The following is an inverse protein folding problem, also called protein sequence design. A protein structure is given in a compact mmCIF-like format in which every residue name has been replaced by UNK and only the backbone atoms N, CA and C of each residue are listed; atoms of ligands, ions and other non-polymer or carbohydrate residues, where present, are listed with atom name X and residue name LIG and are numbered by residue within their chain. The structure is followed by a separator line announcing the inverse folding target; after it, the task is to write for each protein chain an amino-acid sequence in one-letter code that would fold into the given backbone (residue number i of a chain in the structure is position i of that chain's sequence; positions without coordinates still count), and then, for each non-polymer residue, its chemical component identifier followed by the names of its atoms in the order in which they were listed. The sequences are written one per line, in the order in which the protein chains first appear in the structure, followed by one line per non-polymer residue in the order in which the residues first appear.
data_IF_686475079004
#
_entry.id   IF_686475079004
#
_cell.length_a   1.000
_cell.length_b   1.000
_cell.length_c   1.000
_cell.angle_alpha   90.00
_cell.angle_beta   90.00
_cell.angle_gamma   90.00
#
_symmetry.space_group_name_H-M   'P 1'
#
loop_
_entity.id
_entity.type
_entity.pdbx_description
1 polymer ?
#
# COMPACT_ATOMS: atom_id res chain seq x y z
N UNK A 1 21.01 33.78 -29.14
CA UNK A 1 21.14 32.26 -28.65
C UNK A 1 22.10 31.69 -28.02
N UNK A 2 20.99 31.89 -26.37
CA UNK A 2 22.03 31.15 -24.91
C UNK A 2 22.07 29.82 -25.57
N UNK A 3 23.16 28.68 -26.04
CA UNK A 3 23.47 27.63 -25.32
C UNK A 3 23.17 27.61 -24.23
N UNK A 4 21.79 27.23 -23.29
CA UNK A 4 21.98 26.42 -22.19
C UNK A 4 22.50 25.03 -22.12
N UNK A 5 23.74 24.44 -21.37
CA UNK A 5 24.27 22.88 -21.62
C UNK A 5 23.66 22.42 -21.06
N UNK A 6 22.61 21.78 -22.45
CA UNK A 6 22.18 20.22 -22.00
C UNK A 6 23.28 19.11 -21.60
N UNK A 7 23.29 19.23 -20.23
CA UNK A 7 24.06 17.56 -19.59
C UNK A 7 24.92 17.66 -18.53
N UNK A 8 23.51 17.94 -17.49
CA UNK A 8 24.50 17.14 -16.31
C UNK A 8 23.51 16.00 -16.49
N UNK A 9 23.78 15.00 -17.51
CA UNK A 9 23.94 13.58 -17.48
C UNK A 9 23.48 13.60 -16.08
N UNK A 10 22.59 13.40 -14.79
CA UNK A 10 22.50 13.06 -13.52
C UNK A 10 23.05 11.34 -13.47
N UNK A 11 24.31 11.36 -12.92
CA UNK A 11 24.72 9.86 -13.17
C UNK A 11 23.91 8.82 -12.30
N UNK A 12 23.10 8.35 -12.85
CA UNK A 12 21.89 7.55 -12.51
C UNK A 12 22.55 6.10 -11.38
N UNK A 13 23.03 6.73 -10.15
CA UNK A 13 23.28 5.61 -9.32
C UNK A 13 22.58 4.46 -9.65
N UNK A 14 22.53 2.80 -10.16
CA UNK A 14 21.80 2.21 -10.35
C UNK A 14 21.29 1.23 -8.84
N UNK A 15 22.24 1.63 -8.56
CA UNK A 15 21.85 0.60 -6.85
C UNK A 15 20.38 0.72 -6.83
N UNK A 16 20.18 2.01 -5.93
CA UNK A 16 18.50 2.19 -5.84
C UNK A 16 17.26 1.84 -6.98
N UNK A 17 17.74 1.95 -7.86
CA UNK A 17 16.75 1.21 -9.13
C UNK A 17 16.89 -0.14 -9.14
N UNK A 18 17.60 -0.91 -9.54
CA UNK A 18 17.52 -2.03 -9.10
C UNK A 18 17.06 -3.13 -7.64
N UNK A 19 17.36 -2.01 -6.60
CA UNK A 19 16.71 -2.41 -5.85
C UNK A 19 15.13 -2.33 -5.91
N UNK A 20 14.20 -1.22 -6.80
CA UNK A 20 13.11 -1.34 -7.09
C UNK A 20 12.83 -1.65 -8.01
N UNK A 21 13.26 -2.56 -9.20
CA UNK A 21 12.92 -3.38 -9.61
C UNK A 21 12.70 -4.59 -9.30
N UNK A 22 13.84 -4.94 -8.01
CA UNK A 22 12.97 -6.23 -7.42
C UNK A 22 11.58 -6.09 -6.70
N UNK A 23 11.03 -5.01 -6.54
CA UNK A 23 9.80 -4.64 -5.37
C UNK A 23 9.04 -4.94 -6.85
N UNK A 24 9.31 -4.80 -7.91
CA UNK A 24 7.94 -5.01 -8.97
C UNK A 24 8.57 -6.43 -9.53
N UNK A 25 9.32 -7.45 -9.52
CA UNK A 25 9.70 -8.59 -9.86
C UNK A 25 9.30 -9.30 -8.87
N UNK A 26 8.92 -9.10 -7.59
CA UNK A 26 8.58 -9.53 -6.64
C UNK A 26 6.83 -9.70 -6.67
N UNK A 27 6.36 -8.13 -6.99
CA UNK A 27 4.88 -8.09 -7.38
C UNK A 27 4.46 -9.03 -8.74
N UNK A 28 5.28 -9.13 -9.33
CA UNK A 28 4.72 -9.81 -10.45
C UNK A 28 4.78 -11.39 -10.45
N UNK A 29 6.02 -11.71 -9.44
CA UNK A 29 6.34 -13.10 -9.48
C UNK A 29 5.12 -13.43 -8.10
N UNK A 30 4.25 -13.10 -7.18
CA UNK A 30 3.03 -12.69 -6.76
C UNK A 30 2.10 -13.04 -7.49
N UNK A 31 1.73 -12.44 -8.92
CA UNK A 31 0.76 -12.04 -9.66
C UNK A 31 0.69 -14.10 -10.41
N UNK A 32 1.55 -14.10 -10.95
CA UNK A 32 2.24 -15.23 -11.34
C UNK A 32 1.50 -16.40 -10.83
N UNK A 33 2.20 -16.48 -9.43
CA UNK A 33 2.04 -17.93 -8.66
C UNK A 33 0.33 -17.55 -7.84
N UNK A 34 -0.36 -16.46 -7.93
CA UNK A 34 -1.89 -16.48 -8.00
C UNK A 34 -2.29 -17.15 -8.96
N UNK A 35 -2.14 -16.79 -10.48
CA UNK A 35 -2.89 -17.45 -11.51
C UNK A 35 -2.65 -18.89 -11.30
N UNK A 36 -1.09 -18.97 -11.53
CA UNK A 36 -0.95 -20.47 -11.74
C UNK A 36 -1.55 -21.55 -10.74
N UNK A 37 -1.51 -21.09 -9.63
CA UNK A 37 -2.40 -21.91 -8.20
C UNK A 37 -3.79 -21.87 -8.54
N UNK A 38 -4.74 -20.87 -9.12
CA UNK A 38 -6.12 -21.09 -9.80
C UNK A 38 -5.86 -21.80 -10.56
N UNK A 39 -5.21 -21.79 -11.53
CA UNK A 39 -5.81 -22.85 -12.54
C UNK A 39 -5.26 -23.85 -12.07
N UNK A 40 -4.37 -24.51 -11.21
CA UNK A 40 -3.98 -25.78 -10.77
C UNK A 40 -5.26 -26.62 -9.92
N UNK A 41 -6.83 -25.44 -9.83
CA UNK A 41 -7.02 -25.44 -8.49
C UNK A 41 -6.67 -25.61 -6.79
N UNK A 42 -5.64 -25.05 -6.89
CA UNK A 42 -4.54 -25.09 -5.34
C UNK A 42 -5.05 -24.14 -4.61
N UNK A 43 -5.14 -24.07 -3.25
CA UNK A 43 -5.02 -23.21 -2.25
C UNK A 43 -4.17 -21.99 -2.65
N UNK A 44 -4.26 -20.64 -2.43
CA UNK A 44 -3.04 -19.78 -3.00
C UNK A 44 -1.96 -19.73 -2.17
N UNK A 45 -1.02 -20.01 -2.64
CA UNK A 45 0.11 -20.41 -1.83
C UNK A 45 0.76 -19.18 -0.42
N UNK A 46 1.33 -19.74 -0.08
CA UNK A 46 2.02 -19.05 0.62
C UNK A 46 3.24 -18.13 0.96
N UNK A 47 4.02 -18.33 -0.76
CA UNK A 47 4.69 -17.57 -1.06
C UNK A 47 4.25 -16.11 -2.17
N UNK A 48 2.84 -16.35 -2.26
CA UNK A 48 2.48 -14.71 -2.48
C UNK A 48 2.30 -13.68 -1.52
N UNK A 49 2.43 -14.73 -0.32
CA UNK A 49 2.32 -13.34 0.69
C UNK A 49 4.04 -12.87 1.32
N UNK A 50 4.43 -14.04 0.71
CA UNK A 50 6.34 -13.82 0.92
C UNK A 50 6.42 -12.81 0.13
N UNK A 51 5.80 -13.06 -1.20
CA UNK A 51 6.80 -12.27 -2.46
C UNK A 51 6.10 -10.58 -2.01
N UNK A 52 4.91 -10.55 -1.45
CA UNK A 52 4.14 -9.16 -0.83
C UNK A 52 5.71 -8.35 -0.15
N UNK A 53 5.15 -9.41 0.68
CA UNK A 53 6.59 -8.74 1.84
C UNK A 53 8.11 -8.05 1.38
N UNK A 54 8.60 -9.51 0.76
CA UNK A 54 9.59 -9.05 -0.01
C UNK A 54 9.34 -7.59 -0.72
N UNK A 55 8.37 -7.38 -1.75
CA UNK A 55 8.37 -5.95 -2.28
C UNK A 55 8.14 -5.26 -1.67
N UNK A 56 7.40 -4.94 -0.29
CA UNK A 56 7.49 -4.11 0.60
C UNK A 56 9.00 -4.01 1.09
N UNK A 57 9.79 -4.81 1.78
CA UNK A 57 11.36 -5.00 2.04
C UNK A 57 12.18 -4.13 1.03
N UNK A 58 11.82 -4.42 -0.24
CA UNK A 58 12.33 -3.80 -1.44
C UNK A 58 12.11 -2.36 -1.57
N UNK A 59 10.69 -2.01 -1.24
CA UNK A 59 10.36 -0.31 -1.37
C UNK A 59 10.88 0.41 -0.21
N UNK A 60 10.95 -0.41 1.06
CA UNK A 60 11.59 0.49 2.14
C UNK A 60 12.96 0.86 1.94
N UNK A 61 14.28 -0.45 1.02
CA UNK A 61 15.22 -0.74 0.90
C UNK A 61 16.20 0.71 -0.11
N UNK A 62 15.00 0.44 -1.34
CA UNK A 62 15.34 1.59 -2.34
C UNK A 62 15.08 3.11 -1.67
N UNK A 63 14.23 3.38 -1.02
CA UNK A 63 14.54 4.39 -0.50
C UNK A 63 15.15 4.91 0.53
N UNK A 64 15.72 4.11 1.07
CA UNK A 64 16.58 4.15 2.35
C UNK A 64 18.16 4.14 1.51
N UNK A 65 18.55 3.56 0.44
CA UNK A 65 19.82 3.46 -0.27
C UNK A 65 19.84 4.79 -1.35
N UNK A 66 18.34 5.53 -2.07
CA UNK A 66 18.57 6.71 -2.35
C UNK A 66 19.20 7.71 -1.26
N UNK A 67 18.50 7.27 -0.15
CA UNK A 67 18.92 9.07 0.50
C UNK A 67 20.83 8.60 1.22
N UNK A 68 20.80 7.53 1.29
CA UNK A 68 21.96 6.98 1.89
C UNK A 68 23.60 7.43 1.08
N UNK A 69 23.06 6.91 -0.11
CA UNK A 69 23.77 7.17 -1.73
C UNK A 69 23.43 8.80 -2.20
N UNK A 70 22.68 10.13 -1.27
CA UNK A 70 22.48 10.72 -1.67
C UNK A 70 22.13 11.14 -3.48
N UNK A 71 21.56 9.63 -4.02
CA UNK A 71 21.00 9.47 -5.29
C UNK A 71 19.63 10.03 -5.68
N UNK A 72 19.09 10.70 -4.80
CA UNK A 72 17.59 10.87 -5.60
C UNK A 72 17.69 11.64 -6.78
N UNK A 73 16.60 11.03 -7.43
CA UNK A 73 16.43 11.40 -9.14
C UNK A 73 14.91 11.33 -8.93
N UNK A 74 14.62 12.11 -10.01
CA UNK A 74 13.30 11.95 -10.61
C UNK A 74 13.10 10.68 -11.38
N UNK A 75 13.83 9.79 -12.28
CA UNK A 75 13.50 8.81 -12.55
C UNK A 75 13.81 7.65 -11.59
N UNK A 76 14.08 7.77 -10.43
CA UNK A 76 14.27 6.92 -9.55
C UNK A 76 12.68 6.76 -9.47
N UNK A 77 12.60 8.25 -8.59
CA UNK A 77 10.75 8.34 -8.33
C UNK A 77 9.95 7.89 -9.09
N UNK A 78 10.09 8.11 -10.02
CA UNK A 78 9.08 7.71 -11.10
C UNK A 78 9.32 5.88 -11.10
N UNK A 79 9.90 5.64 -11.45
CA UNK A 79 10.50 4.01 -11.44
C UNK A 79 9.59 3.69 -9.81
N UNK A 80 9.90 3.80 -8.91
CA UNK A 80 9.46 3.60 -7.73
C UNK A 80 7.54 3.57 -7.86
N UNK A 81 7.33 4.16 -7.79
CA UNK A 81 6.02 4.48 -8.21
C UNK A 81 5.27 3.33 -9.45
N UNK A 82 5.63 3.19 -10.35
CA UNK A 82 5.74 2.20 -11.60
C UNK A 82 6.14 0.79 -10.57
N UNK A 83 6.56 0.59 -9.49
CA UNK A 83 7.06 -0.21 -8.81
C UNK A 83 6.09 -0.66 -7.81
N UNK A 84 6.03 0.06 -7.38
CA UNK A 84 4.24 0.10 -6.84
C UNK A 84 2.69 -0.34 -7.21
N UNK A 85 2.82 0.59 -8.30
CA UNK A 85 1.47 0.40 -8.86
C UNK A 85 1.28 -1.41 -9.20
N UNK A 86 2.99 -1.89 -9.42
CA UNK A 86 2.60 -3.12 -10.07
C UNK A 86 2.30 -3.63 -8.47
N UNK A 87 3.14 -3.78 -7.58
CA UNK A 87 3.01 -4.76 -5.99
C UNK A 87 2.43 -4.67 -5.60
N UNK A 88 1.92 -3.18 -5.29
CA UNK A 88 0.83 -3.14 -4.36
C UNK A 88 -0.56 -2.42 -4.84
N UNK A 89 -0.60 -2.54 -6.31
CA UNK A 89 -1.99 -1.89 -7.04
C UNK A 89 -2.90 -3.31 -7.87
N UNK A 90 -1.86 -3.74 -8.79
CA UNK A 90 -2.15 -4.65 -9.74
C UNK A 90 -2.38 -6.27 -8.72
N UNK A 91 -1.12 -6.51 -8.37
CA UNK A 91 -1.03 -7.68 -7.53
C UNK A 91 -2.22 -7.93 -6.62
N UNK A 92 -2.54 -7.22 -5.74
CA UNK A 92 -3.77 -7.24 -4.93
C UNK A 92 -5.60 -7.46 -5.30
N UNK A 93 -5.20 -7.07 -6.62
CA UNK A 93 -6.44 -6.80 -7.21
C UNK A 93 -6.66 -8.09 -8.32
N UNK A 94 -5.65 -8.57 -8.97
CA UNK A 94 -5.41 -9.93 -9.29
C UNK A 94 -5.81 -10.81 -8.29
N UNK A 95 -4.96 -10.39 -7.09
CA UNK A 95 -5.58 -11.57 -6.10
C UNK A 95 -6.78 -11.67 -5.20
N UNK A 96 -7.80 -10.58 -5.39
CA UNK A 96 -9.16 -10.54 -4.93
C UNK A 96 -9.50 -11.12 -5.95
N UNK A 97 -9.28 -10.90 -7.51
CA UNK A 97 -10.33 -11.87 -8.39
C UNK A 97 -9.79 -13.09 -8.24
N UNK A 98 -9.25 -13.77 -7.53
CA UNK A 98 -8.23 -15.30 -7.57
C UNK A 98 -8.87 -15.80 -6.12
N UNK A 99 -9.33 -15.31 -5.22
CA UNK A 99 -9.65 -15.75 -4.21
C UNK A 99 -11.18 -15.50 -3.86
N UNK A 100 -11.89 -14.73 -4.52
CA UNK A 100 -13.30 -15.12 -5.27
C UNK A 100 -13.93 -16.47 -5.84
N UNK A 101 -12.81 -16.09 -7.04
CA UNK A 101 -13.18 -16.97 -8.05
C UNK A 101 -13.49 -18.42 -7.68
N UNK A 102 -12.19 -18.75 -6.58
CA UNK A 102 -11.53 -19.80 -6.22
C UNK A 102 -12.56 -20.51 -4.93
N UNK A 103 -13.11 -19.59 -3.80
CA UNK A 103 -14.05 -19.62 -3.09
C UNK A 103 -15.98 -19.93 -3.33
N UNK A 104 -15.47 -19.14 -4.50
CA UNK A 104 -17.24 -18.89 -4.80
C UNK A 104 -17.25 -19.75 -6.28
N UNK A 105 -16.90 -20.74 -6.61
CA UNK A 105 -16.78 -21.29 -7.97
C UNK A 105 -18.50 -21.05 -8.80
N UNK A 106 -19.47 -21.02 -7.97
CA UNK A 106 -20.97 -21.30 -8.48
C UNK A 106 -21.28 -19.63 -8.94
N UNK A 107 -19.94 -18.32 -8.90
CA UNK A 107 -20.05 -17.31 -9.12
C UNK A 107 -20.58 -16.72 -10.44
N UNK A 108 -21.87 -16.27 -10.28
CA UNK A 108 -22.90 -15.32 -11.74
C UNK A 108 -21.78 -14.38 -12.77
N UNK A 109 -22.36 -14.62 -13.79
CA UNK A 109 -21.70 -13.42 -14.92
C UNK A 109 -22.17 -11.91 -14.46
N UNK A 110 -23.21 -11.65 -13.53
CA UNK A 110 -22.91 -10.56 -12.87
C UNK A 110 -22.33 -10.20 -11.83
N UNK A 111 -21.96 -11.64 -10.79
CA UNK A 111 -21.10 -11.43 -10.00
C UNK A 111 -19.60 -11.37 -10.40
N UNK A 112 -19.68 -11.65 -11.33
CA UNK A 112 -17.79 -11.53 -12.16
C UNK A 112 -17.99 -10.00 -12.35
N UNK A 113 -18.44 -9.93 -13.43
CA UNK A 113 -18.64 -8.14 -13.51
C UNK A 113 -18.35 -7.11 -11.87
N UNK A 114 -19.21 -7.68 -10.64
CA UNK A 114 -18.66 -6.92 -10.32
C UNK A 114 -17.38 -7.58 -9.31
N UNK A 115 -17.44 -8.32 -9.38
CA UNK A 115 -15.47 -8.76 -9.06
C UNK A 115 -14.57 -7.60 -9.99
N UNK A 116 -14.77 -7.79 -11.19
CA UNK A 116 -14.09 -6.77 -11.74
C UNK A 116 -14.05 -5.36 -11.68
N UNK A 117 -15.31 -4.56 -11.63
CA UNK A 117 -15.45 -3.43 -10.83
C UNK A 117 -15.05 -3.48 -9.65
N UNK A 118 -14.68 -4.08 -8.69
CA UNK A 118 -14.21 -3.61 -7.48
C UNK A 118 -12.69 -3.53 -7.55
N UNK A 119 -12.02 -4.63 -8.49
CA UNK A 119 -10.89 -4.84 -8.45
C UNK A 119 -10.29 -3.66 -9.10
N UNK A 120 -10.76 -3.02 -10.40
CA UNK A 120 -10.46 -2.05 -10.97
C UNK A 120 -10.73 -0.91 -9.89
N UNK A 121 -11.68 -0.76 -9.46
CA UNK A 121 -11.64 0.28 -8.34
C UNK A 121 -10.64 0.57 -7.11
N UNK A 122 -10.13 -0.27 -6.68
CA UNK A 122 -9.47 -1.02 -5.98
C UNK A 122 -7.57 -0.08 -6.68
N UNK A 123 -7.39 -0.91 -8.20
CA UNK A 123 -6.22 -0.43 -8.96
C UNK A 123 -6.33 1.25 -9.11
N UNK A 124 -7.27 1.30 -9.28
CA UNK A 124 -8.05 3.14 -9.62
C UNK A 124 -7.42 3.40 -8.35
N UNK A 125 -7.68 3.86 -7.40
CA UNK A 125 -7.82 4.37 -6.27
C UNK A 125 -6.08 4.27 -5.58
N UNK A 126 -5.58 2.98 -6.13
CA UNK A 126 -3.56 2.73 -5.93
C UNK A 126 -3.29 3.58 -6.60
N UNK A 127 -3.40 3.75 -7.99
CA UNK A 127 -2.68 4.90 -9.02
C UNK A 127 -3.08 6.21 -8.56
N UNK A 128 -4.30 6.83 -8.24
CA UNK A 128 -4.45 7.63 -7.65
C UNK A 128 -3.79 8.40 -6.38
N UNK A 129 -3.56 7.25 -6.15
CA UNK A 129 -2.93 8.14 -4.45
C UNK A 129 -1.55 8.06 -4.78
N UNK A 130 -0.70 6.95 -5.72
CA UNK A 130 0.48 7.59 -6.21
C UNK A 130 0.64 8.85 -6.73
N UNK A 131 -0.11 9.12 -7.97
CA UNK A 131 -0.20 10.02 -8.66
C UNK A 131 -0.35 11.45 -7.85
N UNK A 132 -1.01 11.38 -6.65
CA UNK A 132 -1.43 12.51 -5.89
C UNK A 132 0.32 13.00 -5.35
N UNK A 133 0.58 12.04 -4.63
CA UNK A 133 2.18 11.68 -3.46
C UNK A 133 2.96 12.45 -4.69
N UNK A 134 3.25 11.89 -6.06
CA UNK A 134 4.35 12.20 -6.73
C UNK A 134 4.02 14.13 -6.63
N UNK A 135 2.63 14.52 -7.19
CA UNK A 135 2.99 15.83 -7.44
C UNK A 135 2.72 16.51 -6.23
N UNK A 136 2.54 16.01 -4.99
CA UNK A 136 2.86 16.88 -3.44
C UNK A 136 4.64 16.63 -3.50
N UNK A 137 4.95 15.51 -3.17
CA UNK A 137 6.60 15.83 -3.38
C UNK A 137 7.54 16.79 -4.61
N UNK A 138 7.15 16.31 -5.67
CA UNK A 138 7.11 17.90 -6.90
C UNK A 138 6.56 18.98 -6.77
N UNK A 139 5.76 19.42 -5.59
CA UNK A 139 5.81 20.95 -5.02
C UNK A 139 6.38 21.17 -4.14
N UNK A 140 7.42 20.27 -3.41
CA UNK A 140 8.19 20.56 -2.36
C UNK A 140 7.53 21.02 -1.11
N UNK A 141 6.30 20.92 -1.28
CA UNK A 141 5.19 20.69 0.15
C UNK A 141 5.50 19.38 0.92
N UNK A 142 6.58 19.93 1.89
CA UNK A 142 6.18 19.27 3.30
C UNK A 142 5.52 18.40 3.78
N UNK A 143 5.29 17.39 3.97
CA UNK A 143 4.00 16.88 4.73
C UNK A 143 4.16 16.79 6.35
N UNK A 144 3.65 17.40 6.86
CA UNK A 144 2.89 17.89 8.18
C UNK A 144 3.28 16.57 9.10
N UNK A 145 3.77 15.67 8.25
CA UNK A 145 4.51 14.46 9.30
C UNK A 145 3.28 13.42 9.41
N UNK A 146 2.21 13.68 8.33
CA UNK A 146 0.82 12.13 8.13
C UNK A 146 1.08 12.10 6.79
N UNK A 147 0.93 10.93 6.51
CA UNK A 147 0.14 10.38 5.33
C UNK A 147 -1.52 10.67 5.34
N UNK A 148 -1.75 11.18 3.70
CA UNK A 148 -3.44 11.65 3.75
C UNK A 148 -3.68 10.26 3.31
N UNK A 149 -4.58 9.55 4.02
CA UNK A 149 -5.06 8.10 3.61
C UNK A 149 -3.69 6.81 3.70
N UNK A 150 -4.73 5.90 3.21
CA UNK A 150 -4.15 4.50 3.61
C UNK A 150 -2.71 4.34 2.96
N UNK A 151 -1.31 3.90 3.22
CA UNK A 151 -0.67 3.42 2.20
C UNK A 151 -0.83 2.01 1.58
N UNK A 152 -0.39 2.39 0.32
CA UNK A 152 -0.44 1.32 -0.59
C UNK A 152 -0.16 0.03 0.02
N UNK A 153 1.78 -0.24 0.41
CA UNK A 153 1.43 -1.41 0.72
C UNK A 153 0.89 -2.10 2.19
N UNK A 154 0.42 -1.11 3.13
CA UNK A 154 -1.10 -1.09 4.09
C UNK A 154 -2.22 -2.18 3.84
N UNK A 155 -2.80 -1.25 2.60
CA UNK A 155 -3.62 -1.68 1.86
C UNK A 155 -3.87 -2.98 1.40
N UNK A 156 -2.16 -3.59 0.09
CA UNK A 156 -2.16 -4.62 -0.17
C UNK A 156 -1.70 -5.92 0.58
N UNK A 157 -1.54 -5.91 2.07
CA UNK A 157 -1.34 -6.47 3.11
C UNK A 157 -2.58 -6.89 3.78
N UNK A 158 -3.46 -5.87 3.99
CA UNK A 158 -4.86 -6.01 4.24
C UNK A 158 -5.57 -7.29 3.10
N UNK A 159 -5.57 -6.95 1.80
CA UNK A 159 -5.94 -7.57 0.66
C UNK A 159 -5.68 -9.07 1.11
N UNK A 160 -4.61 -9.10 0.82
CA UNK A 160 -3.85 -10.59 1.12
C UNK A 160 -4.22 -11.33 2.35
N UNK A 161 -3.99 -10.77 3.55
CA UNK A 161 -4.21 -11.08 4.71
C UNK A 161 -5.87 -11.98 4.76
N UNK A 162 -6.83 -10.98 4.40
CA UNK A 162 -8.23 -11.17 4.65
C UNK A 162 -8.20 -12.47 3.12
N UNK A 163 -7.75 -12.37 1.91
CA UNK A 163 -8.10 -13.59 1.33
C UNK A 163 -7.22 -14.53 1.80
N UNK A 164 -6.31 -14.73 2.31
CA UNK A 164 -5.78 -16.57 3.06
C UNK A 164 -6.31 -16.73 4.65
N UNK A 165 -6.65 -16.11 5.63
CA UNK A 165 -7.37 -16.03 6.74
C UNK A 165 -8.79 -16.38 6.50
N UNK A 166 -9.58 -15.74 5.69
CA UNK A 166 -10.96 -15.51 5.69
C UNK A 166 -11.40 -16.98 5.13
N UNK A 167 -10.91 -17.94 3.99
CA UNK A 167 -11.60 -19.37 3.97
C UNK A 167 -10.94 -19.77 5.06
N UNK A 168 -10.19 -20.21 6.12
CA UNK A 168 -9.70 -20.77 7.40
C UNK A 168 -11.09 -20.37 8.35
N UNK A 169 -11.77 -19.55 8.23
CA UNK A 169 -13.07 -19.15 9.25
C UNK A 169 -14.22 -20.16 8.86
N UNK A 170 -14.19 -21.29 7.50
CA UNK A 170 -15.41 -22.24 7.05
C UNK A 170 -16.32 -20.92 6.83
N UNK A 171 -16.08 -19.59 6.12
CA UNK A 171 -17.67 -19.24 6.42
C UNK A 171 -18.61 -19.70 4.89
N UNK A 172 -19.44 -19.07 4.43
CA UNK A 172 -20.35 -19.47 3.53
C UNK A 172 -20.16 -18.97 2.41
N UNK A 173 -20.14 -19.46 1.17
CA UNK A 173 -19.41 -18.36 -0.53
C UNK A 173 -20.19 -17.34 -0.55
N UNK A 174 -21.46 -17.28 0.30
CA UNK A 174 -21.95 -15.91 -0.10
C UNK A 174 -21.59 -14.85 0.98
N UNK A 175 -21.20 -15.21 1.97
CA UNK A 175 -20.85 -14.33 3.06
C UNK A 175 -19.30 -14.15 2.77
N UNK A 176 -18.28 -15.01 1.95
CA UNK A 176 -17.22 -14.60 1.50
C UNK A 176 -17.16 -13.79 0.78
N UNK A 177 -17.73 -13.85 -0.17
CA UNK A 177 -17.75 -12.76 -1.62
C UNK A 177 -18.19 -11.55 -1.48
N UNK A 178 -19.49 -11.36 -0.17
CA UNK A 178 -19.87 -9.99 0.11
C UNK A 178 -18.70 -9.62 0.84
N UNK A 179 -18.43 -10.11 1.93
CA UNK A 179 -17.03 -9.40 2.75
C UNK A 179 -15.55 -9.18 2.33
N UNK A 180 -15.04 -10.04 1.24
CA UNK A 180 -13.88 -9.67 0.14
C UNK A 180 -14.45 -8.45 -0.78
N UNK A 181 -15.48 -8.08 -1.15
CA UNK A 181 -15.35 -7.01 -2.03
C UNK A 181 -15.92 -6.26 -1.47
N UNK A 182 -16.68 -6.11 -0.34
CA UNK A 182 -16.84 -4.64 0.63
C UNK A 182 -15.62 -4.56 1.29
N UNK A 183 -14.41 -5.44 1.37
CA UNK A 183 -13.13 -5.17 2.23
C UNK A 183 -12.41 -4.36 1.44
N UNK A 184 -12.37 -4.87 -0.17
CA UNK A 184 -11.68 -4.73 -1.13
C UNK A 184 -11.89 -3.42 -1.66
N UNK A 185 -13.42 -2.85 -1.82
CA UNK A 185 -13.64 -1.66 -1.82
C UNK A 185 -13.94 -0.88 -0.73
N UNK A 186 -13.61 -0.66 0.24
CA UNK A 186 -13.35 0.16 1.52
C UNK A 186 -11.97 0.43 1.70
N UNK A 187 -11.46 -0.58 1.51
CA UNK A 187 -9.85 -0.41 1.17
C UNK A 187 -9.55 0.67 0.23
N UNK A 188 -9.78 0.27 -0.83
CA UNK A 188 -9.77 1.34 -2.08
C UNK A 188 -10.27 2.62 -1.66
N UNK A 189 -11.03 2.80 -0.89
CA UNK A 189 -11.81 4.05 -0.71
C UNK A 189 -10.88 4.90 0.04
N UNK A 190 -9.97 4.18 1.76
CA UNK A 190 -9.66 4.64 2.45
C UNK A 190 -8.49 4.93 2.01
N UNK A 191 -7.69 4.53 0.88
CA UNK A 191 -6.58 4.85 0.03
C UNK A 191 -6.64 6.70 -0.32
N UNK A 192 -8.29 6.85 -1.21
CA UNK A 192 -8.20 7.98 -1.47
C UNK A 192 -8.40 8.91 -0.20
N UNK A 193 -8.97 8.08 0.89
CA UNK A 193 -9.74 9.41 1.68
C UNK A 193 -8.41 10.42 2.05
N UNK A 194 -9.04 11.43 2.70
CA UNK A 194 -8.06 12.16 3.77
C UNK A 194 -7.52 12.24 4.69
N UNK A 195 -7.76 10.60 5.43
CA UNK A 195 -7.58 9.87 6.73
C UNK A 195 -6.24 10.45 7.14
N UNK A 196 -5.57 11.22 7.96
CA UNK A 196 -4.53 11.10 8.69
C UNK A 196 -4.06 9.42 9.38
N UNK A 197 -2.56 9.03 8.59
CA UNK A 197 -2.22 8.31 9.06
C UNK A 197 -0.84 8.82 9.24
N UNK A 198 -0.25 8.37 10.70
CA UNK A 198 1.08 9.03 11.10
C UNK A 198 2.42 8.18 10.60
N UNK A 199 3.10 9.09 10.39
CA UNK A 199 4.40 7.93 9.50
C UNK A 199 5.08 7.42 10.86
N UNK A 200 4.90 5.95 10.72
CA UNK A 200 6.02 5.25 11.48
C UNK A 200 6.92 5.76 11.93
N UNK A 201 7.77 6.76 11.32
CA UNK A 201 8.78 7.36 11.48
C UNK A 201 8.85 8.37 12.46
N UNK A 202 7.43 9.03 12.63
CA UNK A 202 7.00 9.85 13.45
C UNK A 202 6.96 9.14 15.29
N UNK A 203 6.41 8.08 15.01
CA UNK A 203 6.61 7.24 16.19
C UNK A 203 7.81 6.32 17.13
N UNK A 204 8.73 6.76 16.08
CA UNK A 204 10.36 6.21 15.92
C UNK A 204 10.73 7.10 16.63
N UNK A 205 11.06 8.86 16.11
CA UNK A 205 11.28 9.55 16.32
C UNK A 205 11.31 10.96 17.72
N UNK A 206 10.21 10.52 17.97
CA UNK A 206 9.68 11.44 19.10
C UNK A 206 9.58 10.80 20.08
N UNK A 207 10.03 9.25 20.75
CA UNK A 207 10.10 8.51 21.89
C UNK A 207 12.02 8.81 21.80
N UNK A 208 11.81 8.42 23.56
CA UNK A 208 13.66 7.57 23.78
C UNK A 208 14.21 6.75 22.52
N UNK A 209 15.22 6.41 22.06
CA UNK A 209 15.55 5.80 21.42
C UNK A 209 15.74 4.37 21.91
N UNK A 210 15.51 4.43 23.26
CA UNK A 210 15.79 2.69 23.47
C UNK A 210 14.13 2.38 23.20
N UNK A 211 12.58 2.94 23.49
CA UNK A 211 11.43 2.50 23.00
C UNK A 211 11.19 2.23 21.83
N UNK A 212 11.87 2.96 20.90
CA UNK A 212 12.23 2.58 19.35
C UNK A 212 12.53 1.44 18.44
N UNK A 213 13.78 1.13 19.76
CA UNK A 213 14.39 -0.03 19.77
C UNK A 213 13.53 -1.29 20.11
N UNK A 214 13.49 -1.71 21.33
CA UNK A 214 12.54 -2.28 22.14
C UNK A 214 11.51 -2.63 21.08
N UNK A 215 10.69 -1.38 20.58
CA UNK A 215 9.37 -1.36 19.75
C UNK A 215 9.38 -2.47 18.61
N UNK A 216 10.68 -2.05 17.36
CA UNK A 216 11.23 -2.80 16.37
C UNK A 216 11.81 -4.12 16.88
N UNK A 217 12.31 -5.03 17.64
CA UNK A 217 12.63 -5.89 18.21
C UNK A 217 11.34 -6.56 18.68
N UNK A 218 10.41 -6.36 19.12
CA UNK A 218 8.89 -7.24 19.32
C UNK A 218 8.45 -7.61 18.20
N UNK A 219 8.13 -6.30 17.31
CA UNK A 219 8.06 -6.71 15.72
C UNK A 219 8.35 -7.82 14.98
N UNK A 220 9.87 -7.51 14.96
CA UNK A 220 10.62 -8.42 14.58
C UNK A 220 10.63 -9.96 15.24
N UNK A 221 10.89 -9.76 16.49
CA UNK A 221 10.38 -10.60 17.21
C UNK A 221 9.30 -11.65 17.07
N UNK A 222 8.03 -11.02 16.95
CA UNK A 222 6.82 -11.13 16.43
C UNK A 222 7.12 -12.22 15.29
N UNK A 223 7.83 -11.61 14.56
CA UNK A 223 7.21 -11.84 13.01
C UNK A 223 8.28 -13.98 13.15
N UNK A 224 9.67 -13.45 13.74
CA UNK A 224 10.16 -14.64 13.26
C UNK A 224 9.12 -15.88 14.25
N UNK A 225 8.28 -15.50 15.55
CA UNK A 225 8.35 -16.65 16.19
C UNK A 225 6.52 -17.25 15.58
N UNK A 226 6.00 -16.08 14.78
CA UNK A 226 4.36 -16.21 14.70
C UNK A 226 4.35 -15.80 13.43
N UNK A 227 5.63 -16.16 11.98
CA UNK A 227 5.61 -16.19 11.00
C UNK A 227 4.86 -14.86 10.46
N UNK A 228 3.70 -15.20 9.41
CA UNK A 228 2.71 -14.65 8.31
C UNK A 228 1.74 -13.96 9.49
N UNK A 229 1.58 -14.72 10.47
CA UNK A 229 0.28 -14.56 11.54
C UNK A 229 0.54 -12.80 12.42
N UNK A 230 1.84 -12.62 12.95
CA UNK A 230 2.39 -11.88 13.89
C UNK A 230 2.42 -10.50 12.16
N UNK A 231 2.79 -10.83 11.05
CA UNK A 231 2.47 -9.76 10.19
C UNK A 231 1.18 -9.06 9.69
N UNK A 232 0.59 -10.03 9.75
CA UNK A 232 -1.33 -9.29 9.62
C UNK A 232 -1.93 -8.81 11.32
N UNK A 233 -1.36 -9.52 11.71
CA UNK A 233 -1.80 -8.88 13.21
C UNK A 233 -1.24 -7.56 13.20
N UNK A 234 -0.08 -7.10 13.13
CA UNK A 234 0.53 -5.86 12.83
C UNK A 234 -0.17 -4.73 11.97
N UNK A 235 -0.43 -5.56 10.59
CA UNK A 235 -0.79 -4.48 9.69
C UNK A 235 -2.48 -4.36 10.21
N UNK A 236 -2.89 -5.05 10.87
CA UNK A 236 -4.56 -4.97 11.05
C UNK A 236 -4.45 -3.91 12.34
N UNK A 237 -3.25 -3.96 13.44
CA UNK A 237 -3.05 -2.82 14.36
C UNK A 237 -2.87 -1.61 14.08
N UNK A 238 -2.00 -1.15 12.77
CA UNK A 238 -1.52 -0.13 12.51
C UNK A 238 -2.66 0.50 11.51
N UNK A 239 -4.02 -0.34 10.73
CA UNK A 239 -4.84 0.03 10.20
C UNK A 239 -6.13 0.50 11.16
N UNK A 240 -6.19 0.43 12.19
CA UNK A 240 -7.51 0.36 12.94
C UNK A 240 -6.68 1.39 13.98
N UNK A 241 -5.78 0.93 14.76
CA UNK A 241 -5.08 1.89 15.76
C UNK A 241 -4.54 3.66 15.11
N UNK A 242 -3.74 3.19 13.90
CA UNK A 242 -3.19 4.82 13.59
C UNK A 242 -3.83 5.98 13.42
N UNK A 243 -4.89 5.70 12.74
CA UNK A 243 -6.43 6.77 12.42
C UNK A 243 -6.47 7.44 13.56
N UNK A 244 -7.08 6.31 15.04
CA UNK A 244 -7.93 6.57 15.64
C UNK A 244 -6.59 7.11 16.63
N UNK A 245 -6.00 7.20 16.70
CA UNK A 245 -4.35 7.61 17.60
C UNK A 245 -4.42 9.55 17.10
N UNK A 246 -4.61 9.83 15.35
CA UNK A 246 -3.98 10.66 15.02
C UNK A 246 -5.32 11.74 15.21
N UNK A 247 -6.72 10.55 15.55
CA UNK A 247 -8.04 11.38 15.53
C UNK A 247 -8.01 12.31 17.07
N UNK A 248 -7.16 11.26 17.72
CA UNK A 248 -7.32 11.42 19.34
C UNK A 248 -5.90 12.75 19.58
N UNK A 249 -5.01 12.74 19.40
CA UNK A 249 -4.24 13.75 19.31
C UNK A 249 -4.39 14.96 18.29
N UNK A 250 -5.26 15.16 17.71
CA UNK A 250 -5.86 16.35 16.91
C UNK A 250 -6.90 16.80 17.58
N UNK A 251 -8.17 15.94 18.14
CA UNK A 251 -8.73 16.42 19.10
C UNK A 251 -8.66 17.16 20.22
N UNK A 252 -7.39 16.84 20.88
CA UNK A 252 -6.42 17.11 22.26
C UNK A 252 -5.98 18.93 21.85
N UNK A 253 -5.37 18.84 20.45
CA UNK A 253 -4.56 20.08 20.27
C UNK A 253 -5.89 20.98 19.68
N UNK A 254 -7.17 20.99 19.76
CA UNK A 254 -8.65 22.04 19.39
C UNK A 254 -8.42 21.92 17.92
N UNK A 255 -7.98 20.80 16.80
CA UNK A 255 -7.70 21.17 15.20
C UNK A 255 -9.25 20.84 14.96
N UNK A 256 -9.87 21.76 14.30
CA UNK A 256 -11.37 20.96 13.70
C UNK A 256 -11.29 19.72 13.07
N UNK A 257 -11.93 19.17 13.57
CA UNK A 257 -12.72 18.13 12.51
C UNK A 257 -13.30 18.24 11.14
N UNK A 258 -13.56 19.39 11.29
CA UNK A 258 -14.65 19.84 9.71
C UNK A 258 -13.38 19.74 8.05
N UNK A 259 -11.82 19.23 8.44
CA UNK A 259 -11.46 19.35 7.32
C UNK A 259 -11.14 17.97 6.33
N UNK A 260 -12.20 17.40 7.13
CA UNK A 260 -11.52 15.45 6.75
C UNK A 260 -12.55 14.99 5.34
N UNK A 261 -12.94 15.43 5.00
CA UNK A 261 -13.86 14.88 3.59
C UNK A 261 -14.21 16.05 3.00
N UNK A 262 -13.32 15.68 1.62
CA UNK A 262 -13.33 16.45 0.69
C UNK A 262 -13.00 18.07 0.21
N UNK A 263 -12.76 18.79 1.60
CA UNK A 263 -12.31 20.37 1.11
C UNK A 263 -11.28 20.90 0.64
N UNK A 264 -10.14 19.63 0.07
CA UNK A 264 -9.09 20.77 -0.32
C UNK A 264 -9.50 20.32 -2.26
N UNK A 265 -10.65 19.60 -3.38
CA UNK A 265 -10.85 19.41 -3.87
C UNK A 265 -11.72 20.37 -4.49
N UNK A 266 -12.70 21.57 -3.72
CA UNK A 266 -13.33 22.44 -4.32
C UNK A 266 -12.68 23.88 -4.27
N UNK A 267 -11.30 24.20 -3.81
CA UNK A 267 -11.27 25.35 -3.42
C UNK A 267 -9.57 25.55 -4.34
N UNK A 268 -9.43 24.33 -4.78
CA UNK A 268 -8.46 24.72 -6.30
C UNK A 268 -9.17 25.17 -7.39
N UNK A 269 -10.53 24.60 -7.67
CA UNK A 269 -11.21 25.23 -9.24
C UNK A 269 -11.57 26.45 -8.58
N UNK A 270 -11.73 26.53 -7.49
CA UNK A 270 -12.66 27.95 -7.80
C UNK A 270 -11.93 29.33 -7.58
N UNK A 271 -9.83 28.97 -7.93
CA UNK A 271 -9.31 29.56 -7.55
C UNK A 271 -8.39 30.34 -8.83
N UNK A 272 -9.15 29.59 -10.01
CA UNK A 272 -8.28 29.10 -11.54
C UNK A 272 -9.42 30.18 -12.10
N UNK A 273 -10.91 30.19 -12.26
CA UNK A 273 -11.81 31.21 -12.72
C UNK A 273 -11.87 32.59 -12.17
#
# INVERSE_FOLDING_TARGET
MTNEPIAEAHRLNPIPSLITLCNAFCGFASIVYAIASYARGEALPEACILLLLAAMVFDTLDGLAARLLKAKSSFGANLDSLADAISFGVAPAVTVFVFIKRNCPGTTTAGTLLIWGVALFYLGCTLWRLARYNVLALEGKKDDGCFLGLPSPAAASMIYSAGFFLPRLEMGPHLFFSFLLGYAFLTGLLMVSDVPYPHVRRCVSGEPRILSFVFICVVLGSIVMFHIKALVIWAYIYFLIAPLAELLVRRKAGRPLRAFLFHRFGKKLANRT
#
